data_IF_015836671172
#
_entry.id   IF_015836671172
#
_cell.length_a   1.000
_cell.length_b   1.000
_cell.length_c   1.000
_cell.angle_alpha   90.00
_cell.angle_beta   90.00
_cell.angle_gamma   90.00
#
_symmetry.space_group_name_H-M   'P 1'
#
loop_
_entity.id
_entity.type
_entity.pdbx_description
1 polymer ?
#
# COMPACT_ATOMS: atom_id res chain seq x y z
N UNK A 1 13.51 57.98 17.50
CA UNK A 1 14.86 58.25 17.97
C UNK A 1 15.48 58.25 19.67
N UNK A 2 15.78 57.19 20.11
CA UNK A 2 16.80 57.34 21.04
C UNK A 2 16.91 55.41 21.60
N UNK A 3 18.45 55.27 20.88
CA UNK A 3 18.77 53.76 21.24
C UNK A 3 19.57 53.93 22.44
N UNK A 4 19.40 53.01 23.04
CA UNK A 4 20.03 52.33 24.14
C UNK A 4 20.08 50.52 23.80
N UNK A 5 21.57 50.89 23.60
CA UNK A 5 22.78 49.47 23.29
C UNK A 5 23.16 48.63 24.79
N UNK A 6 22.85 47.45 24.75
CA UNK A 6 23.16 46.82 25.83
C UNK A 6 23.56 45.67 25.36
N UNK A 7 25.20 45.53 25.07
CA UNK A 7 26.14 44.03 24.86
C UNK A 7 25.79 43.39 26.22
N UNK A 8 25.42 41.67 26.16
CA UNK A 8 25.87 41.16 26.96
C UNK A 8 26.54 39.94 25.99
N UNK A 9 28.27 39.31 26.70
CA UNK A 9 28.67 37.94 25.61
C UNK A 9 27.70 36.97 25.94
N UNK A 10 28.22 35.82 25.07
CA UNK A 10 28.35 34.56 24.55
C UNK A 10 28.97 34.08 26.21
N UNK A 11 27.58 32.55 26.03
CA UNK A 11 28.32 31.51 27.21
C UNK A 11 27.57 30.49 26.27
N UNK A 12 28.10 29.50 25.97
CA UNK A 12 27.70 28.19 24.96
C UNK A 12 26.82 27.59 25.99
N UNK A 13 25.87 26.76 25.69
CA UNK A 13 25.43 25.72 26.74
C UNK A 13 23.77 25.10 25.87
N UNK A 14 24.18 24.07 24.88
CA UNK A 14 22.62 23.54 25.05
C UNK A 14 21.27 23.15 24.81
N UNK A 15 20.94 23.47 23.66
CA UNK A 15 19.77 22.99 23.25
C UNK A 15 19.24 23.05 22.12
N UNK A 16 19.05 21.74 21.57
CA UNK A 16 18.45 21.92 20.66
C UNK A 16 17.13 20.41 20.67
N UNK A 17 16.08 21.48 21.08
CA UNK A 17 14.86 21.15 21.23
C UNK A 17 14.45 21.55 19.63
N UNK A 18 14.24 20.32 18.85
CA UNK A 18 14.02 20.61 17.42
C UNK A 18 12.47 20.58 17.61
N UNK A 19 11.85 21.43 17.16
CA UNK A 19 10.04 21.52 17.64
C UNK A 19 9.74 20.74 16.59
N UNK A 20 8.47 20.18 17.21
CA UNK A 20 7.72 19.26 16.53
C UNK A 20 6.51 20.99 15.93
N UNK A 21 5.93 20.67 14.99
CA UNK A 21 4.85 21.65 14.48
C UNK A 21 4.17 21.19 15.16
N UNK A 22 3.25 22.27 15.80
CA UNK A 22 1.92 21.99 16.05
C UNK A 22 0.96 22.37 14.52
N UNK A 23 0.53 21.75 14.01
CA UNK A 23 -0.23 22.28 12.99
C UNK A 23 -0.71 23.45 13.65
N UNK A 24 -0.65 24.85 12.94
CA UNK A 24 -1.74 26.04 12.78
C UNK A 24 -3.03 25.83 13.44
N UNK A 25 -3.33 26.14 14.36
CA UNK A 25 -5.03 25.97 15.07
C UNK A 25 -5.88 26.85 14.28
N UNK A 26 -6.87 26.54 12.87
CA UNK A 26 -7.64 27.44 12.71
C UNK A 26 -8.55 27.70 13.79
N UNK A 27 -9.33 29.20 14.03
CA UNK A 27 -10.16 29.30 15.08
C UNK A 27 -10.82 29.45 14.71
N UNK A 28 -11.12 28.46 15.58
CA UNK A 28 -13.03 27.78 15.05
C UNK A 28 -13.12 26.40 14.67
N UNK A 29 -11.90 25.61 15.26
CA UNK A 29 -12.47 23.80 15.25
C UNK A 29 -12.47 23.95 16.59
N UNK A 30 -13.71 23.42 17.36
CA UNK A 30 -13.12 22.43 18.81
C UNK A 30 -12.33 21.49 18.75
N UNK A 31 -11.97 20.51 17.74
CA UNK A 31 -11.24 19.06 17.44
C UNK A 31 -9.83 19.97 17.20
N UNK A 32 -8.68 19.53 17.58
CA UNK A 32 -7.50 18.92 17.28
C UNK A 32 -7.63 17.45 16.51
N UNK A 33 -6.35 17.24 15.55
CA UNK A 33 -6.14 15.80 15.00
C UNK A 33 -4.92 15.56 15.24
N UNK A 34 -4.43 13.98 15.22
CA UNK A 34 -3.28 13.70 15.12
C UNK A 34 -2.90 12.34 14.58
N UNK A 35 -2.60 12.73 13.34
CA UNK A 35 -2.28 11.32 12.49
C UNK A 35 -0.92 10.93 12.63
N UNK A 36 -0.29 10.01 12.68
CA UNK A 36 0.76 8.74 12.76
C UNK A 36 1.17 7.76 12.09
N UNK A 37 2.74 7.39 11.40
CA UNK A 37 2.20 6.63 10.75
C UNK A 37 3.69 5.74 12.09
N UNK A 38 3.48 4.45 12.32
CA UNK A 38 4.56 3.78 13.62
C UNK A 38 5.23 2.22 12.77
N UNK A 39 6.02 2.54 13.23
CA UNK A 39 6.90 1.46 13.35
C UNK A 39 6.08 0.15 14.29
N UNK A 40 6.80 -1.21 14.06
CA UNK A 40 6.49 -2.06 15.27
C UNK A 40 6.95 -2.66 16.81
N UNK A 41 8.16 -0.94 16.70
CA UNK A 41 8.47 -0.58 18.14
C UNK A 41 7.71 0.56 18.48
N UNK A 42 6.46 1.32 18.19
CA UNK A 42 6.02 2.06 18.02
C UNK A 42 6.43 3.63 17.84
N UNK A 43 7.51 3.80 17.50
CA UNK A 43 8.05 4.97 16.91
C UNK A 43 7.57 5.62 15.71
N UNK A 44 7.38 6.83 15.97
CA UNK A 44 6.74 7.92 14.55
C UNK A 44 8.08 7.71 13.44
N UNK A 45 7.79 7.31 12.25
CA UNK A 45 8.96 6.85 11.53
C UNK A 45 7.88 7.31 10.11
N UNK A 46 8.56 7.40 9.27
CA UNK A 46 8.15 8.06 7.63
C UNK A 46 9.25 6.91 6.68
N UNK A 47 10.07 6.03 7.24
CA UNK A 47 10.87 5.32 6.59
C UNK A 47 10.62 3.79 7.31
N UNK A 48 10.62 3.13 6.66
CA UNK A 48 9.93 1.73 7.10
C UNK A 48 10.87 0.12 6.39
N UNK A 49 11.18 -0.44 6.50
CA UNK A 49 11.72 -1.80 5.83
C UNK A 49 10.92 -2.27 5.10
N UNK A 50 11.15 -2.95 4.32
CA UNK A 50 10.72 -3.92 3.46
C UNK A 50 10.62 -5.26 3.83
N UNK A 51 9.36 -5.64 4.46
CA UNK A 51 8.93 -6.67 4.71
C UNK A 51 8.41 -6.21 6.30
N UNK A 52 8.54 -4.70 6.72
CA UNK A 52 7.69 -4.97 8.02
C UNK A 52 6.82 -3.99 7.76
N UNK A 53 6.11 -4.41 9.35
CA UNK A 53 4.37 -3.84 9.66
C UNK A 53 4.52 -2.47 9.62
N UNK A 54 3.59 -1.53 9.06
CA UNK A 54 3.34 -0.42 9.49
C UNK A 54 1.71 -0.11 10.09
N UNK A 55 1.80 0.78 11.05
CA UNK A 55 1.07 0.79 12.07
C UNK A 55 0.45 2.36 11.58
N UNK A 56 -1.08 2.39 11.06
CA UNK A 56 -1.48 3.91 11.10
C UNK A 56 -2.65 4.36 12.25
N UNK A 57 -2.46 5.25 13.17
CA UNK A 57 -2.72 5.67 14.33
C UNK A 57 -3.05 7.49 13.50
N UNK A 58 -4.70 7.64 14.11
CA UNK A 58 -5.33 8.50 13.62
C UNK A 58 -6.31 8.87 15.34
N UNK A 59 -6.20 9.82 15.57
CA UNK A 59 -6.96 10.58 16.69
C UNK A 59 -7.79 11.79 16.65
N UNK A 60 -8.94 11.72 17.12
CA UNK A 60 -9.46 13.05 17.04
C UNK A 60 -9.86 13.36 18.72
N UNK A 61 -9.58 14.42 19.22
CA UNK A 61 -9.60 15.18 20.56
C UNK A 61 -10.76 16.30 20.65
N UNK A 62 -11.49 16.41 21.35
CA UNK A 62 -12.69 17.53 21.89
C UNK A 62 -11.67 18.47 22.67
N UNK A 63 -11.08 19.60 22.03
CA UNK A 63 -10.53 20.57 22.89
C UNK A 63 -11.70 21.67 23.17
N UNK A 64 -12.98 21.60 22.93
CA UNK A 64 -14.11 22.43 23.67
C UNK A 64 -14.49 21.77 25.07
N UNK A 65 -15.75 23.14 25.75
CA UNK A 65 -15.78 22.35 26.97
C UNK A 65 -17.88 21.64 26.48
N UNK A 66 -18.05 21.33 25.43
CA UNK A 66 -19.33 20.61 25.13
C UNK A 66 -19.20 19.11 25.11
N UNK A 67 -19.84 18.43 25.02
CA UNK A 67 -20.09 16.84 24.68
C UNK A 67 -20.69 17.30 22.86
N UNK A 68 -20.00 16.31 22.52
CA UNK A 68 -20.03 16.41 20.17
C UNK A 68 -20.93 15.22 20.42
N UNK A 69 -21.64 15.01 19.84
CA UNK A 69 -22.54 13.72 19.31
C UNK A 69 -21.95 13.45 18.08
N UNK A 70 -21.91 12.38 17.33
CA UNK A 70 -21.28 11.81 16.09
C UNK A 70 -22.36 11.06 15.98
N UNK A 71 -22.24 10.56 14.46
CA UNK A 71 -22.61 9.59 14.11
C UNK A 71 -21.96 8.46 12.62
N UNK A 72 -21.90 7.48 12.58
CA UNK A 72 -21.08 6.89 11.79
C UNK A 72 -22.18 5.88 10.54
N UNK A 73 -21.73 6.47 8.93
CA UNK A 73 -23.16 5.66 8.65
C UNK A 73 -23.18 3.98 8.14
N UNK A 74 -22.53 3.62 8.81
CA UNK A 74 -22.18 1.86 8.88
C UNK A 74 -21.85 1.74 10.39
N UNK A 75 -21.08 0.31 9.97
CA UNK A 75 -20.78 -0.53 11.30
C UNK A 75 -19.20 -0.42 11.07
N UNK A 76 -18.25 0.12 10.31
CA UNK A 76 -17.39 0.41 9.79
C UNK A 76 -16.46 1.44 10.67
N UNK A 77 -15.60 1.42 10.79
CA UNK A 77 -14.29 2.35 11.84
C UNK A 77 -14.57 3.96 11.22
N UNK A 78 -14.37 4.82 12.99
CA UNK A 78 -14.83 5.69 12.44
C UNK A 78 -13.69 6.82 11.91
N UNK A 79 -12.77 5.66 11.20
CA UNK A 79 -11.75 6.32 10.37
C UNK A 79 -11.05 5.18 9.65
N UNK A 80 -10.79 5.39 8.37
CA UNK A 80 -9.80 4.64 7.45
C UNK A 80 -8.82 5.09 6.66
N UNK A 81 -8.00 4.42 6.82
CA UNK A 81 -6.42 4.65 6.06
C UNK A 81 -6.49 4.17 4.64
N UNK A 82 -6.38 4.86 3.64
CA UNK A 82 -5.95 4.36 2.44
C UNK A 82 -4.86 4.78 2.06
N UNK A 83 -4.19 3.87 1.12
CA UNK A 83 -2.59 4.06 0.56
C UNK A 83 -2.20 3.86 -0.75
N UNK A 84 -2.32 5.15 -0.96
CA UNK A 84 -1.53 5.07 -2.67
C UNK A 84 0.21 5.49 -2.89
N UNK A 85 0.14 4.97 -4.23
CA UNK A 85 1.44 4.88 -4.49
C UNK A 85 0.87 6.41 -6.43
N UNK A 86 2.14 6.15 -7.24
CA UNK A 86 2.05 7.25 -8.42
C UNK A 86 1.21 6.35 -9.58
N UNK A 87 1.06 5.23 -9.03
CA UNK A 87 0.09 4.00 -9.87
C UNK A 87 -1.40 4.29 -9.64
N UNK A 88 -1.92 4.98 -8.55
CA UNK A 88 -2.79 4.99 -7.36
C UNK A 88 -3.11 4.00 -6.22
N UNK A 89 -4.43 3.67 -6.22
CA UNK A 89 -4.99 3.10 -4.47
C UNK A 89 -3.78 1.35 -4.60
N UNK A 90 -3.60 1.80 -3.64
CA UNK A 90 -2.66 0.22 -3.51
C UNK A 90 -3.44 -0.56 -2.15
N UNK A 91 -4.46 0.04 -1.07
CA UNK A 91 -5.33 -0.72 -0.83
C UNK A 91 -5.52 0.24 0.21
N UNK A 92 -6.78 -0.26 1.56
CA UNK A 92 -6.95 0.65 2.04
C UNK A 92 -6.90 -0.53 3.65
N UNK A 93 -6.62 -0.03 4.89
CA UNK A 93 -6.71 -0.62 5.78
C UNK A 93 -7.91 -1.45 6.23
N UNK A 94 -9.23 -1.30 5.64
CA UNK A 94 -10.44 -2.43 5.57
C UNK A 94 -9.90 -3.06 4.67
N UNK A 95 -10.85 -4.36 4.87
CA UNK A 95 -10.61 -5.35 3.32
C UNK A 95 -11.76 -5.03 2.43
N UNK A 96 -12.40 -3.53 2.44
CA UNK A 96 -13.45 -3.47 1.19
C UNK A 96 -14.60 -3.98 1.55
N UNK A 97 -14.94 -5.13 2.43
CA UNK A 97 -16.55 -5.66 2.62
C UNK A 97 -17.14 -4.42 3.14
N UNK A 98 -17.98 -4.34 2.62
CA UNK A 98 -19.12 -3.15 2.61
C UNK A 98 -19.86 -3.70 4.10
N UNK A 99 -19.55 -3.07 4.92
CA UNK A 99 -19.84 -2.29 6.21
C UNK A 99 -21.71 -2.36 6.42
N UNK A 100 -22.56 -2.97 7.38
CA UNK A 100 -23.49 -3.28 7.38
C UNK A 100 -24.04 -1.53 7.58
N UNK A 101 -25.32 -1.07 6.62
CA UNK A 101 -25.79 -0.28 6.15
C UNK A 101 -26.49 0.54 7.60
N UNK A 102 -25.95 0.28 8.48
CA UNK A 102 -26.41 0.56 10.40
C UNK A 102 -25.58 1.47 11.06
N UNK A 103 -26.59 2.93 11.19
CA UNK A 103 -26.01 4.03 12.12
C UNK A 103 -25.68 3.37 13.11
N UNK A 104 -24.52 4.02 13.47
CA UNK A 104 -23.74 4.22 14.46
C UNK A 104 -24.25 5.51 15.41
N UNK A 105 -24.63 5.64 16.67
CA UNK A 105 -24.42 6.83 17.00
C UNK A 105 -23.18 6.62 18.21
N UNK A 106 -22.45 7.64 18.23
CA UNK A 106 -21.53 8.25 19.36
C UNK A 106 -21.19 9.56 19.80
N UNK A 107 -20.80 9.80 21.51
CA UNK A 107 -20.58 11.00 21.66
C UNK A 107 -18.96 10.93 21.43
N UNK A 108 -18.68 12.25 22.19
CA UNK A 108 -17.23 12.23 22.24
C UNK A 108 -17.37 14.02 23.53
N UNK A 109 -16.69 13.39 24.77
CA UNK A 109 -16.99 14.15 25.79
C UNK A 109 -16.17 15.23 24.88
N UNK A 110 -15.98 16.62 26.17
CA UNK A 110 -14.76 17.25 26.38
C UNK A 110 -13.54 16.69 27.04
N UNK A 111 -12.57 17.15 26.50
CA UNK A 111 -11.21 16.87 26.83
C UNK A 111 -10.97 15.44 26.10
N UNK A 112 -11.66 14.61 26.21
CA UNK A 112 -11.98 13.70 25.42
C UNK A 112 -11.22 13.07 24.07
N UNK A 113 -10.88 11.95 23.75
CA UNK A 113 -9.89 11.45 22.17
C UNK A 113 -10.58 10.13 21.94
N UNK A 114 -11.15 10.05 21.18
CA UNK A 114 -11.21 8.81 20.18
C UNK A 114 -9.96 8.33 19.17
N UNK A 115 -9.57 7.34 19.59
CA UNK A 115 -8.08 6.58 18.91
C UNK A 115 -8.40 5.81 18.40
N UNK A 116 -7.90 5.44 17.12
CA UNK A 116 -7.81 3.71 16.32
C UNK A 116 -6.00 4.12 15.67
N UNK A 117 -6.34 2.66 16.11
CA UNK A 117 -4.32 2.27 15.27
C UNK A 117 -4.80 0.98 15.28
N UNK A 118 -4.21 0.34 13.82
CA UNK A 118 -4.66 -0.42 12.98
C UNK A 118 -2.79 -0.73 12.10
N UNK A 119 -2.60 -1.69 12.58
CA UNK A 119 -1.59 -2.45 11.62
C UNK A 119 -1.58 -2.68 10.19
N UNK A 120 -1.04 -2.33 9.36
CA UNK A 120 -1.00 -3.21 8.04
C UNK A 120 -1.29 -4.36 7.88
N UNK A 121 -0.30 -5.31 8.40
CA UNK A 121 -0.91 -6.82 8.32
C UNK A 121 -1.44 -7.28 9.69
N UNK A 122 -2.43 -6.52 9.69
CA UNK A 122 -3.75 -7.01 10.77
C UNK A 122 -4.91 -7.68 9.93
N UNK A 123 -4.82 -7.52 8.75
CA UNK A 123 -5.61 -7.71 7.60
C UNK A 123 -4.79 -9.32 7.15
N UNK A 124 -5.52 -10.63 7.02
CA UNK A 124 -4.70 -11.52 6.64
C UNK A 124 -4.64 -11.09 4.83
N UNK A 125 -5.28 -10.79 4.35
CA UNK A 125 -5.74 -10.41 3.11
C UNK A 125 -4.31 -9.46 2.61
N UNK A 126 -3.79 -8.61 3.38
CA UNK A 126 -2.84 -7.86 2.91
C UNK A 126 -1.25 -8.53 3.13
N UNK A 127 -0.38 -8.01 1.79
CA UNK A 127 1.09 -8.02 1.94
C UNK A 127 1.54 -7.20 2.04
N UNK A 128 3.16 -7.35 3.08
CA UNK A 128 3.85 -6.40 3.33
C UNK A 128 3.95 -5.28 2.00
N UNK A 129 3.46 -3.73 2.23
CA UNK A 129 3.86 -2.83 1.52
C UNK A 129 4.90 -2.45 0.70
N UNK A 130 5.40 -3.20 -0.67
CA UNK A 130 6.83 -3.32 -1.32
C UNK A 130 7.53 -1.69 -1.00
N UNK A 131 8.63 -2.15 -1.36
CA UNK A 131 9.55 -1.17 -1.49
C UNK A 131 9.20 -0.12 -2.51
N UNK A 132 9.19 1.56 -2.10
CA UNK A 132 8.05 2.35 -3.01
C UNK A 132 8.40 3.75 -2.09
N UNK A 133 8.24 4.74 -2.72
CA UNK A 133 7.19 5.98 -2.21
C UNK A 133 5.77 6.01 -2.13
N UNK A 134 5.09 6.64 -1.13
CA UNK A 134 3.65 6.04 -0.56
C UNK A 134 2.94 7.50 0.28
N UNK A 135 1.68 7.68 -0.30
CA UNK A 135 1.28 8.43 0.41
C UNK A 135 0.25 7.94 1.10
N UNK A 136 -0.29 7.67 2.70
CA UNK A 136 -1.53 7.00 3.63
C UNK A 136 -2.47 8.42 3.80
N UNK A 137 -3.76 8.18 3.91
CA UNK A 137 -4.51 9.11 3.68
C UNK A 137 -5.72 9.10 4.83
N UNK A 138 -5.27 9.61 5.99
CA UNK A 138 -6.59 9.40 6.89
C UNK A 138 -7.66 9.73 6.62
N UNK A 139 -9.32 9.06 6.31
CA UNK A 139 -10.27 9.24 5.65
C UNK A 139 -11.57 9.25 7.38
N UNK A 140 -11.71 10.44 7.63
CA UNK A 140 -13.04 10.12 9.27
C UNK A 140 -14.30 9.76 8.16
N UNK A 141 -14.84 8.77 9.00
CA UNK A 141 -16.10 8.29 8.35
C UNK A 141 -17.55 8.61 9.24
N UNK A 142 -16.74 8.97 10.80
CA UNK A 142 -18.21 9.77 11.29
C UNK A 142 -18.32 11.13 10.52
N UNK A 143 -19.77 11.43 11.16
CA UNK A 143 -20.13 12.90 11.20
C UNK A 143 -20.45 13.68 12.48
N UNK A 144 -20.06 14.90 12.63
CA UNK A 144 -20.74 15.35 14.15
C UNK A 144 -21.63 16.49 13.66
N UNK A 145 -22.68 15.95 14.71
CA UNK A 145 -24.31 16.60 14.35
C UNK A 145 -24.02 18.40 13.95
N UNK A 146 -23.46 19.06 15.04
CA UNK A 146 -23.20 20.38 15.27
C UNK A 146 -22.36 21.51 14.54
N UNK A 147 -20.57 20.33 14.71
CA UNK A 147 -19.95 21.11 14.52
C UNK A 147 -18.94 20.82 13.04
N UNK A 148 -17.94 21.11 12.84
CA UNK A 148 -17.04 20.48 11.04
C UNK A 148 -16.53 19.11 11.47
N UNK A 149 -16.57 18.80 10.76
CA UNK A 149 -15.85 17.23 11.12
C UNK A 149 -14.76 17.73 10.40
N UNK A 150 -13.77 16.92 11.22
CA UNK A 150 -12.32 17.07 10.98
C UNK A 150 -12.09 16.29 9.24
N UNK A 151 -11.19 17.13 8.52
CA UNK A 151 -11.17 16.71 7.30
C UNK A 151 -9.99 15.53 6.86
N UNK A 152 -9.94 14.94 6.00
CA UNK A 152 -8.96 14.11 5.82
C UNK A 152 -7.62 14.17 5.81
N UNK A 153 -6.51 13.34 6.57
CA UNK A 153 -5.47 14.39 6.60
C UNK A 153 -4.36 13.29 5.91
N UNK A 154 -3.18 14.04 4.86
CA UNK A 154 -2.49 12.92 4.10
C UNK A 154 -0.80 12.66 4.87
N UNK A 155 -0.54 11.66 4.78
CA UNK A 155 1.37 11.79 5.20
C UNK A 155 1.86 11.00 4.14
N UNK A 156 3.17 11.21 3.78
CA UNK A 156 3.82 10.55 3.04
C UNK A 156 5.21 9.81 3.99
N UNK A 157 4.88 8.48 3.29
CA UNK A 157 6.07 7.73 4.23
C UNK A 157 7.11 7.16 3.00
N UNK A 158 8.41 6.32 3.03
CA UNK A 158 8.94 5.18 1.97
C UNK A 158 8.79 3.96 2.56
N UNK A 159 8.97 3.22 1.79
CA UNK A 159 9.48 1.56 2.49
C UNK A 159 10.69 1.26 1.21
N UNK A 160 12.16 1.13 2.18
CA UNK A 160 12.98 1.33 1.83
C UNK A 160 13.88 -0.03 2.04
N UNK A 161 14.40 -0.69 1.17
CA UNK A 161 15.49 -1.68 1.05
C UNK A 161 16.72 -0.97 2.44
N UNK A 162 17.23 -2.07 3.12
CA UNK A 162 18.47 -2.02 3.98
C UNK A 162 19.54 -3.27 3.18
N UNK A 163 20.31 -2.15 2.11
CA UNK A 163 20.94 -2.38 1.41
C UNK A 163 22.26 -3.57 2.00
N UNK A 164 22.29 -4.09 3.80
CA UNK A 164 23.20 -4.93 4.07
C UNK A 164 22.14 -6.37 4.28
N UNK A 165 20.70 -6.17 4.03
CA UNK A 165 20.01 -7.16 4.48
C UNK A 165 19.07 -7.19 2.84
N UNK A 166 19.38 -7.98 2.05
CA UNK A 166 19.27 -7.97 0.29
C UNK A 166 17.71 -7.30 0.42
N UNK A 167 17.05 -6.46 -0.53
CA UNK A 167 15.76 -6.04 -1.77
C UNK A 167 15.46 -7.44 -1.76
N UNK A 168 15.58 -8.91 -1.32
CA UNK A 168 14.87 -9.90 -1.53
C UNK A 168 13.57 -10.69 -1.11
N UNK A 169 12.78 -9.27 -0.96
CA UNK A 169 11.09 -9.27 -0.88
C UNK A 169 11.32 -8.90 -2.34
N UNK A 170 10.55 -10.54 -3.03
CA UNK A 170 10.00 -10.50 -4.15
C UNK A 170 8.55 -9.39 -4.58
N UNK A 171 8.82 -8.54 -5.71
CA UNK A 171 7.19 -8.68 -6.27
C UNK A 171 6.15 -9.23 -5.86
N UNK A 172 5.30 -8.92 -5.52
CA UNK A 172 4.20 -9.63 -5.27
C UNK A 172 3.19 -9.75 -6.41
N UNK A 173 2.73 -11.00 -6.95
CA UNK A 173 1.91 -11.18 -7.95
C UNK A 173 0.48 -10.55 -7.30
N UNK A 174 -0.24 -9.61 -8.37
CA UNK A 174 -1.31 -8.42 -8.37
C UNK A 174 -1.88 -9.35 -8.76
N UNK A 175 -3.65 -9.42 -7.52
CA UNK A 175 -4.77 -10.03 -8.40
C UNK A 175 -5.29 -9.17 -8.70
N UNK A 176 -6.52 -9.27 -9.83
CA UNK A 176 -7.09 -8.06 -10.52
C UNK A 176 -7.98 -8.78 -11.64
N UNK A 177 -9.27 -8.27 -11.50
CA UNK A 177 -9.99 -8.24 -12.94
C UNK A 177 -10.00 -7.07 -13.81
N UNK A 178 -9.18 -6.48 -13.96
CA UNK A 178 -8.74 -5.75 -15.06
C UNK A 178 -8.38 -6.51 -16.32
N UNK A 179 -8.56 -5.94 -17.77
CA UNK A 179 -8.49 -6.92 -18.94
C UNK A 179 -6.92 -7.56 -19.22
N UNK A 180 -6.70 -8.10 -19.70
CA UNK A 180 -5.50 -8.70 -19.71
C UNK A 180 -4.69 -7.46 -21.30
N UNK A 181 -5.41 -7.07 -22.17
CA UNK A 181 -4.92 -6.06 -22.78
C UNK A 181 -4.79 -4.65 -21.98
N UNK A 182 -5.42 -4.17 -21.23
CA UNK A 182 -5.36 -3.37 -20.42
C UNK A 182 -4.13 -3.27 -19.30
N UNK A 183 -3.27 -4.63 -18.77
CA UNK A 183 -2.41 -4.51 -18.10
C UNK A 183 -0.95 -4.53 -18.67
N UNK A 184 -1.15 -5.57 -19.95
CA UNK A 184 0.34 -5.09 -20.69
C UNK A 184 0.14 -3.90 -21.71
N UNK A 185 1.85 -3.12 -21.73
CA UNK A 185 1.84 -1.67 -22.00
C UNK A 185 2.63 -1.73 -22.93
N UNK A 186 4.13 -2.01 -22.97
CA UNK A 186 5.19 -2.39 -23.47
C UNK A 186 5.51 -3.96 -24.03
N UNK A 187 6.15 -3.93 -25.56
CA UNK A 187 6.37 -5.24 -25.58
C UNK A 187 7.45 -5.95 -25.23
N UNK A 188 7.11 -7.42 -25.01
CA UNK A 188 8.33 -8.34 -24.72
C UNK A 188 8.49 -9.91 -25.15
N UNK A 189 8.95 -10.55 -25.13
CA UNK A 189 9.48 -12.03 -25.78
C UNK A 189 9.18 -12.50 -24.12
N UNK A 190 8.83 -13.54 -23.83
CA UNK A 190 8.46 -14.84 -22.84
C UNK A 190 9.69 -15.62 -23.25
N UNK A 191 11.06 -15.90 -22.60
CA UNK A 191 11.96 -17.29 -22.58
C UNK A 191 11.79 -18.15 -21.93
N UNK A 192 11.67 -17.76 -20.40
CA UNK A 192 10.98 -19.33 -19.50
C UNK A 192 10.34 -19.01 -18.18
N UNK A 193 10.04 -19.81 -17.80
CA UNK A 193 8.72 -19.67 -16.65
C UNK A 193 9.72 -20.79 -15.34
N UNK A 194 10.12 -20.47 -14.55
CA UNK A 194 10.27 -21.74 -13.39
C UNK A 194 9.66 -21.02 -11.83
N UNK A 195 9.67 -21.79 -11.40
CA UNK A 195 8.81 -21.93 -9.71
C UNK A 195 10.20 -22.50 -9.14
N UNK A 196 10.23 -21.76 -7.86
CA UNK A 196 11.09 -22.55 -6.66
C UNK A 196 10.37 -22.23 -5.41
N UNK A 197 9.74 -23.32 -4.56
CA UNK A 197 8.80 -22.76 -3.77
C UNK A 197 7.85 -21.43 -3.71
N UNK A 198 7.91 -20.68 -3.47
CA UNK A 198 6.54 -19.66 -3.59
C UNK A 198 7.39 -18.68 -4.35
N UNK A 199 8.23 -19.18 -5.68
CA UNK A 199 8.79 -18.01 -6.33
C UNK A 199 8.49 -18.25 -7.34
N UNK A 200 7.92 -17.68 -8.81
CA UNK A 200 7.76 -17.39 -9.82
C UNK A 200 9.13 -16.86 -10.43
N UNK A 201 10.10 -17.55 -11.41
CA UNK A 201 11.06 -16.80 -12.07
C UNK A 201 10.41 -16.88 -13.41
N UNK A 202 10.28 -15.52 -13.64
CA UNK A 202 10.00 -15.11 -15.37
C UNK A 202 11.03 -14.83 -15.89
N UNK A 203 11.86 -15.40 -16.94
CA UNK A 203 12.77 -14.98 -18.18
C UNK A 203 11.79 -14.34 -19.10
N UNK A 204 12.97 -13.20 -19.52
CA UNK A 204 11.73 -11.87 -20.96
C UNK A 204 13.12 -11.59 -21.64
N UNK A 205 12.51 -11.00 -22.80
CA UNK A 205 13.82 -10.44 -23.90
C UNK A 205 12.80 -9.27 -24.32
N UNK A 206 13.20 -7.92 -23.82
CA UNK A 206 13.18 -6.48 -24.65
C UNK A 206 13.68 -6.02 -25.01
N UNK A 207 13.25 -4.81 -25.36
CA UNK A 207 13.51 -3.51 -26.06
C UNK A 207 14.20 -2.16 -25.24
N UNK A 208 15.10 -2.02 -25.03
CA UNK A 208 15.50 -0.88 -24.23
C UNK A 208 16.68 -0.59 -23.79
N UNK A 209 17.00 -0.11 -22.40
CA UNK A 209 18.27 -0.20 -21.67
C UNK A 209 18.85 1.31 -21.37
N UNK A 210 18.57 2.41 -21.86
CA UNK A 210 18.47 3.20 -21.22
C UNK A 210 18.27 4.33 -20.03
N UNK A 211 16.83 3.95 -20.57
CA UNK A 211 15.93 4.44 -18.86
C UNK A 211 15.20 2.98 -18.32
N UNK A 212 14.95 3.22 -16.88
CA UNK A 212 14.60 2.19 -16.19
C UNK A 212 13.21 1.69 -16.63
N UNK A 213 13.21 0.64 -16.69
CA UNK A 213 12.01 -0.24 -17.01
C UNK A 213 11.62 -0.41 -15.81
N UNK A 214 9.85 -0.43 -15.61
CA UNK A 214 8.81 -0.95 -14.44
C UNK A 214 8.11 -2.57 -14.90
N UNK A 215 8.06 -3.39 -14.03
CA UNK A 215 7.70 -4.69 -14.18
C UNK A 215 6.80 -5.01 -13.30
N UNK A 216 5.31 -5.33 -13.75
CA UNK A 216 4.53 -6.25 -12.69
C UNK A 216 3.99 -7.29 -13.32
N UNK A 217 3.48 -8.60 -12.10
CA UNK A 217 2.89 -9.21 -12.72
C UNK A 217 1.93 -9.46 -11.92
N UNK A 218 0.52 -9.96 -12.94
CA UNK A 218 -0.62 -9.75 -12.57
C UNK A 218 -1.28 -11.19 -12.95
N UNK A 219 -2.41 -11.92 -11.79
CA UNK A 219 -3.20 -12.68 -11.81
C UNK A 219 -4.59 -12.00 -12.35
N UNK A 220 -4.98 -12.37 -13.68
CA UNK A 220 -6.36 -11.84 -14.33
C UNK A 220 -7.33 -13.14 -15.23
N UNK A 221 -8.11 -13.14 -14.69
CA UNK A 221 -9.05 -12.38 -13.90
C UNK A 221 -9.08 -13.07 -12.45
N UNK A 222 -9.35 -12.72 -11.47
CA UNK A 222 -9.14 -12.46 -9.70
C UNK A 222 -9.85 -14.03 -9.37
N UNK A 223 -9.75 -14.90 -10.47
CA UNK A 223 -10.75 -16.88 -10.43
C UNK A 223 -9.32 -17.84 -11.14
N UNK A 224 -9.59 -18.58 -10.27
CA UNK A 224 -9.13 -19.96 -11.16
C UNK A 224 -10.01 -20.43 -11.95
N UNK A 225 -9.45 -21.08 -13.14
CA UNK A 225 -10.23 -21.64 -14.17
C UNK A 225 -10.49 -22.92 -13.69
N UNK A 226 -11.59 -23.28 -14.12
CA UNK A 226 -12.68 -24.73 -13.87
C UNK A 226 -11.87 -25.62 -14.48
N UNK A 227 -11.11 -26.49 -14.16
CA UNK A 227 -10.20 -27.58 -14.94
C UNK A 227 -9.59 -28.06 -13.39
N UNK A 228 -8.76 -29.38 -13.82
CA UNK A 228 -8.15 -30.53 -13.13
C UNK A 228 -7.06 -30.79 -13.23
N UNK A 229 -5.84 -30.26 -12.65
CA UNK A 229 -5.25 -29.47 -11.78
C UNK A 229 -6.25 -28.28 -12.30
N UNK A 230 -6.96 -27.33 -11.19
CA UNK A 230 -7.10 -25.95 -11.36
C UNK A 230 -5.66 -25.11 -12.42
N UNK A 231 -6.18 -23.65 -12.87
CA UNK A 231 -5.61 -22.78 -13.46
C UNK A 231 -5.32 -21.61 -13.49
N UNK A 232 -4.35 -20.87 -13.50
CA UNK A 232 -4.49 -18.84 -13.25
C UNK A 232 -3.96 -18.80 -14.37
N UNK A 233 -4.67 -17.58 -15.09
CA UNK A 233 -3.68 -17.09 -15.80
C UNK A 233 -2.83 -15.77 -15.33
N UNK A 234 -1.54 -15.38 -15.48
CA UNK A 234 -0.90 -14.30 -15.19
C UNK A 234 -0.36 -13.76 -16.50
N UNK A 235 -0.52 -12.61 -16.02
CA UNK A 235 -0.19 -11.38 -17.12
C UNK A 235 0.93 -10.63 -16.71
N UNK A 236 2.02 -10.63 -17.27
CA UNK A 236 3.38 -9.28 -17.35
C UNK A 236 3.12 -8.15 -17.95
N UNK A 237 3.14 -6.91 -17.09
CA UNK A 237 3.12 -5.71 -17.18
C UNK A 237 4.28 -5.26 -17.26
N UNK A 238 5.30 -4.40 -18.89
CA UNK A 238 6.38 -4.14 -18.75
C UNK A 238 5.68 -2.35 -19.26
N UNK A 239 6.60 -1.90 -18.39
CA UNK A 239 6.58 -0.18 -19.06
C UNK A 239 8.03 0.65 -19.15
N UNK A 240 8.16 0.52 -20.34
CA UNK A 240 9.73 1.51 -21.01
C UNK A 240 9.58 2.94 -20.67
N UNK A 241 9.24 3.24 -19.97
CA UNK A 241 9.37 4.96 -19.95
C UNK A 241 9.79 5.74 -21.27
N UNK A 242 8.85 5.20 -22.12
CA UNK A 242 9.22 5.97 -23.15
C UNK A 242 10.75 5.74 -24.07
N UNK A 243 10.99 4.69 -23.44
CA UNK A 243 13.15 4.05 -23.63
C UNK A 243 13.17 3.95 -25.36
N UNK A 244 13.54 4.97 -26.32
CA UNK A 244 13.75 4.90 -27.44
C UNK A 244 15.06 3.79 -27.81
N UNK A 245 15.70 3.45 -27.14
CA UNK A 245 16.88 2.95 -27.13
C UNK A 245 16.16 1.07 -27.77
N UNK A 246 17.28 0.82 -28.62
CA UNK A 246 17.30 -0.23 -29.53
C UNK A 246 18.03 -1.54 -28.89
N UNK A 247 18.61 -1.31 -27.90
CA UNK A 247 19.20 -2.79 -26.94
C UNK A 247 18.40 -3.57 -27.14
N UNK A 248 18.76 -5.13 -27.34
CA UNK A 248 17.89 -6.26 -26.56
C UNK A 248 18.10 -6.83 -25.05
N UNK A 249 17.76 -6.49 -24.08
CA UNK A 249 18.10 -6.68 -22.56
C UNK A 249 17.06 -8.21 -22.32
N UNK A 250 18.07 -9.33 -21.91
CA UNK A 250 17.22 -10.43 -21.59
C UNK A 250 17.59 -10.38 -19.72
N UNK A 251 16.39 -10.44 -19.12
CA UNK A 251 15.85 -10.53 -17.96
C UNK A 251 15.32 -11.41 -17.31
N UNK A 252 15.76 -12.03 -15.61
CA UNK A 252 14.63 -12.67 -15.01
C UNK A 252 14.38 -11.91 -13.77
N UNK A 253 12.95 -12.06 -14.19
CA UNK A 253 12.26 -11.06 -13.49
C UNK A 253 11.31 -12.25 -12.02
N UNK A 254 11.59 -11.88 -10.74
CA UNK A 254 10.89 -12.92 -9.67
C UNK A 254 10.25 -12.17 -9.00
N UNK A 255 8.81 -12.98 -8.77
CA UNK A 255 7.61 -12.96 -7.86
C UNK A 255 7.14 -13.76 -7.00
N UNK A 256 6.39 -13.19 -5.95
CA UNK A 256 5.92 -13.67 -4.90
C UNK A 256 4.57 -14.50 -5.33
N UNK A 257 4.46 -15.84 -5.20
CA UNK A 257 3.39 -16.56 -5.45
C UNK A 257 2.51 -16.31 -4.36
N UNK A 258 3.12 -16.14 -2.89
CA UNK A 258 2.07 -16.41 -1.99
C UNK A 258 0.47 -15.70 -2.01
N UNK A 259 0.13 -14.82 -2.62
CA UNK A 259 -1.22 -14.29 -2.98
C UNK A 259 -2.42 -14.97 -3.39
N UNK A 260 -1.64 -15.64 -4.42
CA UNK A 260 -2.03 -17.17 -5.48
C UNK A 260 -2.57 -17.64 -4.21
N UNK A 261 -1.45 -18.24 -3.47
CA UNK A 261 -1.61 -19.70 -2.47
C UNK A 261 -2.71 -19.40 -1.32
N UNK A 262 -3.18 -17.71 -1.23
CA UNK A 262 -3.74 -17.85 -0.32
C UNK A 262 -5.25 -17.86 -0.81
N UNK A 263 -5.18 -16.86 -1.97
CA UNK A 263 -6.58 -16.98 -2.81
C UNK A 263 -6.95 -18.77 -3.18
N UNK A 264 -6.05 -19.07 -3.54
CA UNK A 264 -6.78 -20.52 -3.54
C UNK A 264 -7.03 -21.62 -2.42
N UNK A 265 -6.08 -21.24 -0.81
CA UNK A 265 -6.82 -21.71 0.00
C UNK A 265 -8.17 -21.47 0.25
N UNK A 266 -8.03 -20.27 0.50
CA UNK A 266 -9.50 -19.78 1.01
C UNK A 266 -10.80 -20.34 0.05
N UNK A 267 -10.85 -20.40 -1.46
CA UNK A 267 -11.53 -21.12 -2.09
C UNK A 267 -12.20 -22.78 -2.08
N UNK A 268 -10.67 -23.51 -2.33
CA UNK A 268 -10.29 -24.85 -1.88
C UNK A 268 -10.61 -25.52 -0.90
N UNK A 269 -10.14 -24.74 0.42
CA UNK A 269 -9.89 -25.59 1.84
C UNK A 269 -8.38 -26.39 1.56
N UNK A 270 -7.66 -26.58 0.11
CA UNK A 270 -6.87 -27.42 0.18
C UNK A 270 -5.46 -26.68 -0.31
N UNK A 271 -4.44 -28.01 -0.43
CA UNK A 271 -3.31 -27.22 -1.17
C UNK A 271 -2.57 -28.37 -1.68
N UNK A 272 -3.12 -28.14 -3.45
CA UNK A 272 -3.03 -28.85 -4.64
C UNK A 272 -2.14 -28.32 -5.38
N UNK A 273 -2.27 -29.03 -6.30
CA UNK A 273 -1.32 -28.20 -7.94
C UNK A 273 -2.09 -27.39 -8.46
N UNK A 274 -1.43 -26.15 -9.21
CA UNK A 274 -2.15 -24.92 -9.55
C UNK A 274 -0.96 -24.98 -10.99
N UNK A 275 -1.91 -25.09 -12.15
CA UNK A 275 -1.04 -24.29 -13.53
C UNK A 275 -1.33 -22.88 -13.01
N UNK A 276 0.10 -22.46 -13.53
CA UNK A 276 -0.08 -20.85 -13.81
C UNK A 276 0.41 -21.00 -15.40
N UNK A 277 -0.37 -20.23 -16.21
CA UNK A 277 0.14 -20.12 -17.50
C UNK A 277 0.12 -18.52 -17.70
N UNK A 278 1.93 -18.35 -17.21
CA UNK A 278 2.57 -17.01 -18.12
C UNK A 278 2.36 -16.74 -19.65
N UNK A 279 1.32 -15.76 -19.81
CA UNK A 279 1.30 -14.95 -21.52
C UNK A 279 2.45 -13.94 -21.28
N UNK A 280 2.78 -14.03 -22.74
CA UNK A 280 3.54 -13.15 -23.83
C UNK A 280 3.01 -12.02 -23.90
N UNK A 281 3.50 -11.20 -24.31
CA UNK A 281 2.84 -9.12 -25.18
C UNK A 281 2.14 -9.92 -25.60
N UNK A 282 1.23 -9.40 -25.86
CA UNK A 282 0.45 -9.39 -27.16
C UNK A 282 -0.60 -7.92 -27.24
N UNK A 283 -0.71 -7.96 -28.95
CA UNK A 283 -1.34 -6.28 -28.71
C UNK A 283 -3.29 -6.87 -28.46
N UNK A 284 -3.64 -7.86 -29.75
CA UNK A 284 -5.21 -8.24 -29.86
C UNK A 284 -5.74 -8.81 -28.82
N UNK A 285 -4.80 -10.23 -29.06
CA UNK A 285 -5.93 -11.70 -28.56
C UNK A 285 -4.42 -12.13 -28.18
N UNK A 286 -4.74 -13.40 -26.90
CA UNK A 286 -3.54 -13.35 -25.80
C UNK A 286 -2.60 -14.58 -26.83
N UNK A 287 -1.42 -13.85 -26.72
CA UNK A 287 -0.49 -14.61 -27.72
C UNK A 287 -0.21 -16.10 -27.11
N UNK A 288 1.11 -16.63 -26.98
CA UNK A 288 2.00 -17.44 -26.57
C UNK A 288 2.20 -17.28 -25.17
N UNK A 289 1.65 -18.82 -24.22
CA UNK A 289 1.98 -18.90 -22.89
C UNK A 289 2.95 -20.00 -23.21
N UNK A 290 3.67 -19.54 -21.20
CA UNK A 290 4.39 -20.85 -21.16
C UNK A 290 3.60 -21.51 -19.54
N UNK A 291 3.72 -22.60 -19.49
CA UNK A 291 2.70 -23.19 -18.33
C UNK A 291 3.90 -23.92 -17.24
N UNK A 292 3.82 -23.72 -15.70
CA UNK A 292 4.68 -23.59 -14.78
C UNK A 292 3.63 -24.63 -13.41
N UNK A 293 4.19 -25.24 -12.87
CA UNK A 293 3.09 -26.44 -12.01
C UNK A 293 3.65 -25.61 -10.70
N UNK A 294 2.87 -25.07 -9.95
CA UNK A 294 2.70 -24.45 -8.50
C UNK A 294 1.95 -25.06 -7.77
N UNK A 295 2.91 -25.61 -6.49
CA UNK A 295 2.12 -26.11 -5.38
C UNK A 295 2.83 -25.15 -4.12
N UNK A 296 1.53 -24.82 -3.52
CA UNK A 296 1.46 -23.69 -2.21
C UNK A 296 2.09 -24.81 -1.32
N UNK A 297 2.91 -23.72 -0.63
CA UNK A 297 3.20 -24.22 0.46
C UNK A 297 2.42 -24.16 2.13
#
# INVERSE_FOLDING_TARGET
MKLKTGLCSTLVGLKLLACENPSTLEEGTEFSTEFQIRDSTSATTKRFSAGQDIFFRYAIENGGDETQAYIIPDTGPFVTFEISDDQGLVGTTDDGMAYAQVIVEGSLSSSDTLRREVSWLANDLHVPIPPGDYEVTARPRLKFEDVVTPSPETLEFSVICNSTQGCDSLPFVRITDASPASLQKDPFELQSVEIDEDTISVEITYAGGCKTHDFALFMSPAAFLESFPVQANLFLRHNNNDDGCEALIRETLSFDLRPIARLYQEQYARQDEIILNVFEYFEDEPGRHLNASYFPE
#
